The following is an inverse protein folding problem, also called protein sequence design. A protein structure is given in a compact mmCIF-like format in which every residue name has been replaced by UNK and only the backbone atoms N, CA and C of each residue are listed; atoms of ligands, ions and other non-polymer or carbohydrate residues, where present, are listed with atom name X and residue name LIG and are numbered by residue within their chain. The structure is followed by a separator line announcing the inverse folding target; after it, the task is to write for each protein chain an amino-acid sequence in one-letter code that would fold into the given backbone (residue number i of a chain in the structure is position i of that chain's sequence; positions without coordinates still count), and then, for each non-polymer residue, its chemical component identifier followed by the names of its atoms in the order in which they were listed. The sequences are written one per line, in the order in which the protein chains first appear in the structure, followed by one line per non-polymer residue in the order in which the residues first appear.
data_IF_141745249948
#
_entry.id   IF_141745249948
#
_cell.length_a   1.000
_cell.length_b   1.000
_cell.length_c   1.000
_cell.angle_alpha   90.00
_cell.angle_beta   90.00
_cell.angle_gamma   90.00
#
_symmetry.space_group_name_H-M   'P 1'
#
loop_
_entity.id
_entity.type
_entity.pdbx_description
1 polymer ?
#
# COMPACT_ATOMS: atom_id res chain seq x y z
N UNK A 1 -3.49 -8.09 -36.44
CA UNK A 1 -4.44 -7.03 -35.58
C UNK A 1 -4.95 -7.05 -34.00
N UNK A 2 -4.31 -8.18 -33.19
CA UNK A 2 -4.19 -7.74 -31.80
C UNK A 2 -3.90 -6.84 -31.28
N UNK A 3 -2.91 -6.10 -31.24
CA UNK A 3 -1.97 -5.16 -31.12
C UNK A 3 -2.57 -3.78 -30.90
N UNK A 4 -3.79 -3.09 -31.36
CA UNK A 4 -3.63 -2.33 -31.43
C UNK A 4 -4.93 -2.44 -30.52
N UNK A 5 -5.84 -3.08 -29.85
CA UNK A 5 -6.46 -3.28 -29.11
C UNK A 5 -6.05 -3.21 -27.66
N UNK A 6 -5.09 -3.72 -27.67
CA UNK A 6 -4.06 -3.79 -26.42
C UNK A 6 -3.22 -2.27 -26.26
N UNK A 7 -3.22 -1.77 -27.00
CA UNK A 7 -2.57 -0.32 -27.30
C UNK A 7 -3.90 1.17 -26.93
N UNK A 8 -4.73 0.31 -27.06
CA UNK A 8 -5.89 1.02 -27.12
C UNK A 8 -6.78 1.08 -25.43
N UNK A 9 -6.30 0.00 -24.78
CA UNK A 9 -6.47 -0.26 -23.52
C UNK A 9 -5.49 0.27 -22.36
N UNK A 10 -4.31 -0.02 -22.75
CA UNK A 10 -3.41 0.74 -22.59
C UNK A 10 -3.92 2.58 -21.98
N UNK A 11 -3.64 3.15 -22.86
CA UNK A 11 -4.40 4.65 -23.36
C UNK A 11 -5.71 4.87 -22.36
N UNK A 12 -6.78 3.90 -22.34
CA UNK A 12 -8.08 4.03 -21.50
C UNK A 12 -7.96 3.99 -20.04
N UNK A 13 -6.55 3.37 -19.14
CA UNK A 13 -6.41 2.94 -18.38
C UNK A 13 -5.02 4.13 -17.95
N UNK A 14 -4.38 4.76 -18.94
CA UNK A 14 -3.71 5.91 -18.39
C UNK A 14 -4.71 7.12 -18.75
N UNK A 15 -5.56 7.23 -19.28
CA UNK A 15 -6.66 8.20 -19.46
C UNK A 15 -7.30 8.22 -18.24
N UNK A 16 -7.91 7.28 -17.75
CA UNK A 16 -8.60 7.10 -16.34
C UNK A 16 -7.88 7.70 -15.15
N UNK A 17 -6.33 7.62 -15.04
CA UNK A 17 -5.52 7.88 -13.99
C UNK A 17 -5.63 9.39 -14.15
N UNK A 18 -5.61 9.74 -15.59
CA UNK A 18 -5.52 11.36 -15.59
C UNK A 18 -6.47 11.91 -15.06
N UNK A 19 -7.53 11.30 -14.99
CA UNK A 19 -9.12 12.40 -14.83
C UNK A 19 -9.51 13.17 -13.60
N UNK A 20 -8.27 12.26 -12.51
CA UNK A 20 -8.32 13.30 -11.13
C UNK A 20 -7.34 14.50 -11.06
N UNK A 21 -6.76 14.58 -11.90
CA UNK A 21 -5.94 16.14 -12.66
C UNK A 21 -6.88 16.98 -12.74
N UNK A 22 -8.35 16.58 -13.45
CA UNK A 22 -9.17 17.60 -14.16
C UNK A 22 -10.14 17.93 -12.62
N UNK A 23 -10.61 19.43 -13.15
CA UNK A 23 -11.56 20.25 -12.12
C UNK A 23 -12.93 19.90 -12.29
N UNK A 24 -13.17 18.60 -11.86
CA UNK A 24 -14.28 18.03 -12.24
C UNK A 24 -14.67 17.89 -10.53
N UNK A 25 -16.47 18.27 -10.39
CA UNK A 25 -17.37 17.11 -9.22
C UNK A 25 -16.88 15.53 -9.79
N UNK A 26 -16.58 15.13 -8.18
CA UNK A 26 -16.02 13.82 -7.80
C UNK A 26 -17.01 12.47 -8.90
N UNK A 27 -18.08 12.97 -8.87
CA UNK A 27 -19.17 12.12 -8.82
C UNK A 27 -19.20 11.76 -11.04
N UNK A 28 -18.47 13.06 -11.16
CA UNK A 28 -18.74 12.72 -12.50
C UNK A 28 -17.16 12.02 -12.84
N UNK A 29 -16.22 12.77 -12.09
CA UNK A 29 -14.81 11.81 -12.70
C UNK A 29 -14.67 10.31 -12.02
N UNK A 30 -15.39 10.00 -10.98
CA UNK A 30 -15.88 8.20 -10.13
C UNK A 30 -16.57 7.52 -11.42
N UNK A 31 -17.93 8.16 -12.26
CA UNK A 31 -18.49 7.55 -13.41
C UNK A 31 -17.08 7.66 -14.87
N UNK A 32 -16.40 8.14 -14.69
CA UNK A 32 -15.64 8.51 -16.34
C UNK A 32 -14.71 7.09 -15.78
N UNK A 33 -13.97 7.31 -14.64
CA UNK A 33 -12.86 6.04 -14.25
C UNK A 33 -13.50 4.97 -14.13
N UNK A 34 -14.78 4.45 -14.24
CA UNK A 34 -15.16 3.60 -14.43
C UNK A 34 -15.78 3.08 -16.00
N UNK A 35 -15.94 3.64 -16.41
CA UNK A 35 -16.33 3.96 -18.19
C UNK A 35 -14.88 3.41 -18.72
N UNK A 36 -13.99 3.77 -18.28
CA UNK A 36 -12.31 3.46 -19.16
C UNK A 36 -12.11 2.53 -18.75
N UNK A 37 -12.43 2.08 -17.58
CA UNK A 37 -11.84 1.03 -17.47
C UNK A 37 -12.69 -0.14 -17.57
N UNK A 38 -14.32 -0.12 -17.45
CA UNK A 38 -14.63 -1.17 -18.09
C UNK A 38 -14.37 -1.36 -20.09
N UNK A 39 -14.37 0.23 -20.39
CA UNK A 39 -14.24 -0.07 -21.86
C UNK A 39 -12.82 -0.31 -22.03
N UNK A 40 -11.26 -0.27 -21.03
CA UNK A 40 -10.21 -1.01 -21.13
C UNK A 40 -10.41 -2.24 -20.91
N UNK A 41 -11.28 -2.98 -20.73
CA UNK A 41 -11.30 -4.26 -20.49
C UNK A 41 -12.22 -5.22 -21.63
N UNK A 42 -13.04 -4.48 -22.44
CA UNK A 42 -13.48 -4.92 -23.56
C UNK A 42 -12.41 -4.77 -24.71
N UNK A 43 -11.99 -3.61 -24.68
CA UNK A 43 -10.50 -4.09 -25.67
C UNK A 43 -9.10 -4.99 -25.48
N UNK A 44 -9.42 -5.55 -24.35
CA UNK A 44 -8.34 -6.71 -23.70
C UNK A 44 -9.33 -7.83 -24.24
N UNK A 45 -10.77 -7.96 -24.48
CA UNK A 45 -11.43 -9.02 -24.27
C UNK A 45 -11.27 -9.39 -25.81
N UNK A 46 -11.29 -8.14 -26.93
CA UNK A 46 -11.14 -8.21 -28.47
C UNK A 46 -10.06 -7.91 -28.77
N UNK A 47 -8.98 -7.71 -28.40
CA UNK A 47 -7.46 -8.28 -28.68
C UNK A 47 -7.18 -9.43 -28.06
N UNK A 48 -7.79 -10.48 -27.48
CA UNK A 48 -7.20 -11.63 -26.69
C UNK A 48 -8.24 -13.14 -27.12
N UNK A 49 -8.96 -12.43 -27.78
CA UNK A 49 -9.98 -13.27 -27.86
C UNK A 49 -9.93 -14.57 -28.52
N UNK A 50 -8.51 -14.80 -29.61
CA UNK A 50 -8.02 -15.84 -29.67
C UNK A 50 -7.45 -16.91 -28.76
N UNK A 51 -6.88 -16.30 -27.77
CA UNK A 51 -6.01 -16.99 -27.16
C UNK A 51 -7.01 -16.58 -25.14
N UNK A 52 -7.49 -17.53 -24.85
CA UNK A 52 -7.87 -18.02 -23.81
C UNK A 52 -7.23 -17.49 -22.45
N UNK A 53 -5.63 -18.41 -22.01
CA UNK A 53 -5.07 -17.57 -21.00
C UNK A 53 -4.41 -16.59 -21.16
N UNK A 54 -4.04 -15.80 -22.18
CA UNK A 54 -3.71 -14.48 -22.60
C UNK A 54 -5.04 -13.50 -22.10
N UNK A 55 -6.29 -13.96 -22.55
CA UNK A 55 -7.46 -13.31 -22.16
C UNK A 55 -7.48 -13.15 -21.04
N UNK A 56 -7.19 -14.04 -19.76
CA UNK A 56 -7.72 -14.32 -18.34
C UNK A 56 -6.64 -13.71 -17.41
N UNK A 57 -5.10 -13.74 -18.12
CA UNK A 57 -4.30 -12.66 -17.84
C UNK A 57 -4.03 -11.40 -17.66
N UNK A 58 -4.49 -11.02 -18.93
CA UNK A 58 -4.79 -9.34 -18.75
C UNK A 58 -5.61 -9.21 -18.57
N UNK A 59 -7.10 -9.25 -18.58
CA UNK A 59 -8.18 -9.38 -17.87
C UNK A 59 -8.47 -8.75 -16.62
N UNK A 60 -7.27 -9.82 -15.65
CA UNK A 60 -7.11 -10.28 -14.28
C UNK A 60 -6.30 -8.75 -14.26
N UNK A 61 -4.99 -8.81 -14.94
CA UNK A 61 -4.16 -7.60 -14.88
C UNK A 61 -4.57 -5.92 -14.96
N UNK A 62 -5.63 -6.06 -15.87
CA UNK A 62 -6.35 -5.22 -15.91
C UNK A 62 -7.31 -4.65 -14.80
N UNK A 63 -7.61 -5.61 -14.37
CA UNK A 63 -8.27 -5.90 -12.63
C UNK A 63 -7.75 -5.23 -11.61
N UNK A 64 -6.70 -5.79 -11.81
CA UNK A 64 -5.62 -5.30 -10.24
C UNK A 64 -5.28 -4.37 -10.88
N UNK A 65 -4.50 -3.49 -11.76
CA UNK A 65 -4.32 -2.10 -11.67
C UNK A 65 -4.98 -1.23 -11.99
N UNK A 66 -6.81 -1.18 -12.36
CA UNK A 66 -7.55 -0.71 -12.14
C UNK A 66 -7.93 -0.56 -10.53
N UNK A 67 -8.71 -1.63 -10.32
CA UNK A 67 -9.54 -1.83 -8.47
C UNK A 67 -8.19 -1.13 -7.87
N UNK A 68 -6.70 -1.59 -8.01
CA UNK A 68 -5.64 -1.11 -6.99
C UNK A 68 -5.16 0.26 -7.07
N UNK A 69 -5.01 0.88 -8.19
CA UNK A 69 -5.05 1.97 -7.98
C UNK A 69 -5.97 2.87 -8.01
N UNK A 70 -7.25 2.67 -7.95
CA UNK A 70 -8.73 3.20 -7.35
C UNK A 70 -8.41 3.44 -5.91
N UNK A 71 -8.26 1.83 -5.10
CA UNK A 71 -7.80 1.88 -4.00
C UNK A 71 -6.89 2.76 -3.35
N UNK A 72 -6.02 2.68 -4.35
CA UNK A 72 -4.58 3.18 -3.66
C UNK A 72 -3.99 4.81 -3.76
N UNK A 73 -4.96 5.33 -4.88
CA UNK A 73 -4.73 6.88 -5.20
C UNK A 73 -6.12 7.90 -5.52
N UNK A 74 -7.22 7.03 -5.19
CA UNK A 74 -7.99 8.02 -5.47
C UNK A 74 -9.70 7.86 -4.39
N UNK A 75 -10.82 8.43 -4.56
CA UNK A 75 -11.22 8.20 -3.90
C UNK A 75 -13.07 7.50 -4.61
N UNK A 76 -12.55 6.68 -5.73
CA UNK A 76 -13.57 6.00 -6.58
C UNK A 76 -14.14 4.75 -6.34
N UNK A 77 -13.84 4.01 -5.49
CA UNK A 77 -14.69 2.85 -4.76
C UNK A 77 -15.52 2.98 -4.26
N UNK A 78 -16.60 3.28 -4.24
CA UNK A 78 -17.84 3.47 -3.32
C UNK A 78 -18.60 2.21 -3.01
N UNK A 79 -19.04 1.51 -1.87
CA UNK A 79 -19.90 0.30 -1.46
C UNK A 79 -20.79 1.09 -0.63
N UNK A 80 -22.28 0.85 -0.87
CA UNK A 80 -23.28 1.00 -0.05
C UNK A 80 -23.09 2.58 0.49
N UNK A 81 -23.00 3.04 -0.16
CA UNK A 81 -22.84 4.88 0.43
C UNK A 81 -21.38 5.03 1.36
N UNK A 82 -20.45 4.11 1.59
CA UNK A 82 -19.27 4.27 2.32
C UNK A 82 -17.84 4.52 0.92
N UNK A 83 -16.98 4.99 1.13
CA UNK A 83 -16.05 5.10 0.48
C UNK A 83 -14.84 4.56 0.67
N UNK A 84 -14.16 3.44 -0.12
CA UNK A 84 -12.90 2.41 0.17
C UNK A 84 -11.92 3.18 -0.13
N UNK A 85 -11.09 3.13 0.47
CA UNK A 85 -9.74 3.99 0.07
C UNK A 85 -8.68 4.12 0.64
N UNK A 86 -7.09 3.99 0.71
CA UNK A 86 -6.05 3.31 1.14
C UNK A 86 -5.95 4.81 1.77
N UNK A 87 -5.89 5.88 1.34
CA UNK A 87 -5.86 7.42 1.92
C UNK A 87 -7.00 7.59 2.96
N UNK A 88 -6.65 8.58 3.97
CA UNK A 88 -7.91 8.95 4.29
C UNK A 88 -8.21 10.45 4.00
N UNK A 89 -7.65 10.67 3.19
CA UNK A 89 -8.37 11.69 2.71
C UNK A 89 -9.05 11.96 1.53
N UNK A 90 -8.64 10.29 0.78
CA UNK A 90 -9.49 9.90 -0.13
C UNK A 90 -10.77 9.14 0.30
N UNK A 91 -10.89 8.67 1.59
CA UNK A 91 -11.71 8.03 2.84
C UNK A 91 -12.98 9.61 2.41
N UNK A 92 -12.54 10.74 2.98
CA UNK A 92 -13.08 11.42 3.56
C UNK A 92 -13.35 12.85 2.08
N UNK A 93 -12.95 12.68 1.05
CA UNK A 93 -12.96 13.39 0.35
C UNK A 93 -14.32 14.07 -0.25
N UNK A 94 -15.94 13.68 0.65
CA UNK A 94 -17.38 13.93 0.35
C UNK A 94 -17.63 15.07 1.65
N UNK A 95 -16.77 14.93 2.63
CA UNK A 95 -16.92 15.68 3.54
C UNK A 95 -16.10 16.86 3.91
N UNK A 96 -17.42 17.91 4.30
CA UNK A 96 -16.49 19.17 4.33
C UNK A 96 -15.37 20.13 5.13
N UNK A 97 -15.30 19.12 6.43
CA UNK A 97 -14.38 19.47 7.51
C UNK A 97 -13.57 18.37 7.86
N UNK A 98 -13.28 17.60 7.09
CA UNK A 98 -12.50 16.16 7.64
C UNK A 98 -11.05 16.88 7.24
N UNK A 99 -10.71 17.34 6.27
CA UNK A 99 -9.45 17.52 5.71
C UNK A 99 -8.66 19.16 6.80
N UNK A 100 -9.80 19.35 7.26
CA UNK A 100 -9.47 20.40 8.66
C UNK A 100 -8.82 19.76 9.78
N UNK A 101 -9.33 18.46 9.68
CA UNK A 101 -8.92 17.84 11.29
C UNK A 101 -7.85 16.51 11.11
N UNK A 102 -7.49 16.32 9.72
CA UNK A 102 -6.57 15.42 9.71
C UNK A 102 -5.22 15.70 9.50
N UNK A 103 -4.51 15.51 10.59
CA UNK A 103 -2.89 15.63 10.75
C UNK A 103 -1.90 14.79 9.73
N UNK A 104 -1.57 15.90 9.08
CA UNK A 104 0.02 15.59 7.84
C UNK A 104 0.32 14.30 7.73
N UNK A 105 0.61 13.54 8.84
CA UNK A 105 0.89 11.80 8.86
C UNK A 105 -0.09 11.19 9.02
N UNK A 106 -1.73 11.52 8.88
CA UNK A 106 -2.92 10.37 8.84
C UNK A 106 -2.89 10.57 7.22
N UNK A 107 -2.46 11.52 6.48
CA UNK A 107 -2.58 11.89 4.85
C UNK A 107 -2.30 10.47 4.15
N UNK A 108 -0.95 9.45 4.78
CA UNK A 108 -0.67 8.36 3.86
C UNK A 108 -1.37 7.02 3.63
N UNK A 109 -1.56 7.14 5.12
CA UNK A 109 -3.02 5.68 5.21
C UNK A 109 -3.00 5.82 6.82
N UNK A 110 -4.21 5.62 6.59
CA UNK A 110 -4.78 5.01 8.08
C UNK A 110 -3.95 4.51 9.20
N UNK A 111 -3.28 4.50 9.93
CA UNK A 111 -2.95 3.47 10.95
C UNK A 111 -2.93 1.94 11.38
N UNK A 112 -3.90 1.28 11.14
CA UNK A 112 -4.18 -0.12 11.13
C UNK A 112 -3.88 -0.87 9.84
N UNK A 113 -4.07 0.10 8.65
CA UNK A 113 -3.76 -0.42 7.17
C UNK A 113 -1.90 -0.09 7.03
N UNK A 114 -1.28 0.74 7.90
CA UNK A 114 -0.23 0.85 7.44
C UNK A 114 0.95 -0.68 8.25
N UNK A 115 0.29 -0.53 9.63
CA UNK A 115 0.53 -2.09 10.73
C UNK A 115 0.32 -2.83 9.90
N UNK A 116 -0.88 -3.61 9.40
CA UNK A 116 -1.01 -4.75 8.64
C UNK A 116 -0.48 -4.70 7.38
N UNK A 117 0.21 -3.96 6.53
CA UNK A 117 1.63 -4.09 5.57
C UNK A 117 3.24 -3.89 6.20
N UNK A 118 3.18 -3.60 7.75
CA UNK A 118 4.15 -3.94 8.26
C UNK A 118 4.24 -5.42 8.47
N UNK A 119 3.37 -6.04 9.71
CA UNK A 119 2.82 -7.27 9.39
C UNK A 119 2.82 -8.27 8.22
N UNK A 120 2.54 -8.06 7.39
CA UNK A 120 2.14 -8.79 6.20
C UNK A 120 3.69 -8.79 5.36
N UNK A 121 4.50 -7.48 5.15
CA UNK A 121 5.70 -7.77 5.30
C UNK A 121 6.95 -8.88 5.67
N UNK A 122 6.79 -8.37 7.34
CA UNK A 122 7.44 -9.40 8.10
C UNK A 122 7.01 -11.15 7.90
N UNK A 123 5.57 -11.11 7.81
CA UNK A 123 5.00 -12.60 7.48
C UNK A 123 6.19 -13.00 6.09
N UNK A 124 6.12 -11.95 5.01
CA UNK A 124 6.17 -12.75 3.69
C UNK A 124 8.27 -12.71 4.02
N UNK A 125 8.86 -12.06 4.68
CA UNK A 125 10.11 -12.20 5.10
C UNK A 125 10.50 -13.50 5.52
N UNK A 126 9.69 -14.16 7.07
CA UNK A 126 9.50 -14.95 7.24
C UNK A 126 9.39 -15.88 6.57
N UNK A 127 7.97 -16.35 5.75
CA UNK A 127 8.09 -17.71 5.13
C UNK A 127 8.99 -17.20 3.77
N UNK A 128 9.97 -16.25 3.54
CA UNK A 128 11.34 -16.57 2.49
C UNK A 128 11.71 -17.24 3.08
N UNK A 129 12.40 -16.67 3.81
CA UNK A 129 13.59 -17.40 5.03
C UNK A 129 13.68 -18.76 5.61
N UNK A 130 11.99 -19.04 5.80
CA UNK A 130 12.29 -20.55 6.49
C UNK A 130 12.08 -21.07 5.18
N UNK A 131 11.39 -20.64 3.89
CA UNK A 131 11.52 -21.42 2.47
C UNK A 131 13.22 -21.66 2.40
N UNK A 132 13.78 -21.09 2.08
CA UNK A 132 15.44 -21.24 2.34
C UNK A 132 16.20 -21.77 2.74
N UNK A 133 15.56 -22.43 4.03
CA UNK A 133 16.76 -23.63 5.29
C UNK A 133 15.86 -24.54 5.15
N UNK A 134 15.12 -25.10 3.91
CA UNK A 134 14.38 -26.24 3.48
C UNK A 134 15.03 -26.70 3.19
N UNK A 135 15.51 -28.10 2.99
CA UNK A 135 16.81 -29.01 1.91
C UNK A 135 15.76 -28.98 0.79
N UNK A 136 16.01 -28.97 -0.69
CA UNK A 136 15.51 -29.86 -2.01
C UNK A 136 14.33 -28.85 -2.26
N UNK A 137 14.25 -27.82 -2.06
CA UNK A 137 13.05 -26.86 -2.68
C UNK A 137 13.60 -25.82 -3.73
N UNK A 138 13.12 -25.92 -4.86
CA UNK A 138 13.29 -24.94 -5.86
C UNK A 138 13.51 -23.73 -5.14
N UNK A 139 15.04 -22.97 -4.63
CA UNK A 139 14.60 -21.46 -4.22
C UNK A 139 13.98 -20.42 -5.14
N UNK A 140 13.21 -19.68 -4.29
CA UNK A 140 12.80 -18.18 -4.76
C UNK A 140 14.01 -17.68 -5.52
N UNK A 141 13.95 -17.16 -6.87
CA UNK A 141 15.18 -16.72 -7.03
C UNK A 141 15.76 -15.87 -6.64
N UNK A 142 16.49 -15.42 -5.68
CA UNK A 142 17.42 -14.53 -5.11
C UNK A 142 18.58 -15.36 -4.88
N UNK A 143 19.40 -14.39 -6.04
CA UNK A 143 20.42 -15.35 -6.75
C UNK A 143 21.80 -15.91 -5.13
N UNK A 144 21.70 -14.86 -4.12
CA UNK A 144 22.39 -15.23 -2.95
C UNK A 144 21.46 -15.06 -1.51
N UNK A 145 21.35 -15.92 -0.49
CA UNK A 145 20.94 -16.02 0.70
C UNK A 145 21.40 -14.35 0.93
N UNK A 146 22.73 -13.98 1.32
CA UNK A 146 22.93 -12.55 1.85
C UNK A 146 22.11 -11.23 1.22
N UNK A 147 21.47 -11.76 0.00
CA UNK A 147 20.14 -10.18 -0.62
C UNK A 147 19.18 -10.05 0.22
N UNK A 148 18.93 -11.26 0.40
CA UNK A 148 17.08 -11.54 1.29
C UNK A 148 17.99 -11.39 2.87
N UNK A 149 19.00 -11.64 3.50
CA UNK A 149 18.89 -10.48 5.20
C UNK A 149 19.38 -9.43 4.75
N UNK A 150 20.17 -8.91 3.92
CA UNK A 150 20.09 -7.56 3.69
C UNK A 150 18.70 -6.83 3.62
N UNK A 151 18.41 -7.58 2.59
CA UNK A 151 16.95 -6.38 2.36
C UNK A 151 16.06 -6.69 3.66
N UNK A 152 15.71 -7.97 4.61
CA UNK A 152 14.83 -7.98 5.86
C UNK A 152 16.26 -7.15 7.04
N UNK A 153 17.38 -6.64 6.74
CA UNK A 153 18.06 -5.96 7.47
C UNK A 153 17.85 -4.62 7.41
N UNK A 154 17.50 -4.19 6.07
CA UNK A 154 17.38 -2.96 6.05
C UNK A 154 15.83 -2.41 6.07
N UNK A 155 14.72 -3.66 5.41
CA UNK A 155 13.43 -3.21 6.05
C UNK A 155 13.23 -2.98 7.34
N UNK A 156 13.88 -3.94 8.38
CA UNK A 156 14.19 -3.71 9.82
C UNK A 156 14.57 -2.32 10.41
N UNK A 157 15.70 -1.65 9.39
CA UNK A 157 15.85 -0.25 10.24
C UNK A 157 15.44 0.67 9.58
N UNK A 158 14.80 0.56 8.35
CA UNK A 158 14.00 1.97 7.74
C UNK A 158 12.97 1.79 8.37
N UNK A 159 11.76 1.17 7.97
CA UNK A 159 10.53 0.69 8.90
C UNK A 159 10.31 0.96 10.36
N UNK A 160 11.09 0.44 11.11
CA UNK A 160 11.16 0.46 12.21
C UNK A 160 11.54 1.80 12.94
N UNK A 161 12.78 2.10 12.92
CA UNK A 161 13.31 3.54 13.06
C UNK A 161 12.43 4.83 12.95
N UNK A 162 11.81 4.79 11.19
CA UNK A 162 10.96 5.44 10.57
C UNK A 162 9.42 5.73 10.93
N UNK A 163 8.73 4.55 11.77
CA UNK A 163 7.81 4.54 12.55
C UNK A 163 7.67 4.76 14.00
N UNK A 164 9.25 4.73 14.82
CA UNK A 164 9.34 4.96 15.93
C UNK A 164 9.31 6.65 15.78
N UNK A 165 10.24 7.07 15.15
CA UNK A 165 10.34 8.38 15.30
C UNK A 165 9.51 9.20 15.15
N UNK A 166 8.64 8.99 13.96
CA UNK A 166 7.45 9.70 13.02
C UNK A 166 6.20 9.60 14.74
N UNK A 167 5.77 8.26 15.21
CA UNK A 167 5.18 8.38 16.33
C UNK A 167 5.76 8.95 17.21
N UNK A 168 6.43 8.91 18.24
CA UNK A 168 7.09 9.73 19.25
C UNK A 168 7.23 11.30 18.94
N UNK A 169 7.86 11.62 17.04
CA UNK A 169 7.58 12.70 17.05
C UNK A 169 6.22 13.79 17.17
N UNK A 170 5.46 12.99 16.93
CA UNK A 170 3.87 13.56 16.80
C UNK A 170 2.84 13.28 17.84
N UNK A 171 3.49 12.46 18.76
CA UNK A 171 3.09 11.99 20.25
C UNK A 171 1.83 10.83 20.41
N UNK A 172 1.75 10.63 19.16
CA UNK A 172 0.93 8.85 19.35
C UNK A 172 1.77 8.08 19.97
N UNK A 173 1.03 7.40 20.72
CA UNK A 173 0.66 6.13 21.68
C UNK A 173 1.64 5.21 21.21
N UNK A 174 2.83 4.27 21.59
CA UNK A 174 3.49 3.30 21.18
C UNK A 174 2.48 2.42 20.38
N UNK A 175 2.41 1.71 18.66
CA UNK A 175 1.76 1.39 17.86
C UNK A 175 0.95 1.78 17.53
N UNK A 176 0.49 2.74 17.93
CA UNK A 176 -1.07 3.45 17.69
C UNK A 176 -1.95 2.38 18.40
N UNK A 177 -1.30 1.86 19.22
CA UNK A 177 -2.72 0.75 20.04
C UNK A 177 -2.63 -0.35 18.98
N UNK A 178 -2.06 -0.77 18.10
CA UNK A 178 -1.94 -2.09 17.25
C UNK A 178 -1.11 -3.12 17.62
N UNK A 179 -1.25 -3.27 18.77
CA UNK A 179 -0.55 -4.19 19.54
C UNK A 179 -0.10 -5.65 19.14
N UNK A 180 -1.18 -5.70 18.24
CA UNK A 180 -1.50 -7.40 17.45
C UNK A 180 -0.39 -7.53 16.06
N UNK A 181 -0.24 -6.18 15.67
CA UNK A 181 0.48 -6.19 13.95
C UNK A 181 1.80 -6.16 15.01
N UNK A 182 2.37 -5.10 15.93
CA UNK A 182 3.22 -5.14 16.75
C UNK A 182 4.34 -6.15 16.76
N UNK A 183 3.01 -7.05 17.39
CA UNK A 183 4.00 -8.37 17.78
C UNK A 183 4.44 -9.50 16.63
N UNK A 184 3.17 -9.34 15.84
CA UNK A 184 3.79 -10.28 14.58
C UNK A 184 5.24 -9.77 13.98
N UNK A 185 5.46 -8.38 13.71
CA UNK A 185 6.45 -7.50 13.47
C UNK A 185 7.58 -8.17 14.32
N UNK A 186 7.47 -8.23 15.67
CA UNK A 186 8.28 -8.77 16.33
C UNK A 186 8.67 -10.03 16.62
N UNK A 187 8.01 -10.73 16.58
CA UNK A 187 8.09 -12.32 16.20
C UNK A 187 8.91 -12.49 15.24
N UNK A 188 8.32 -12.23 14.22
CA UNK A 188 8.87 -12.51 12.76
C UNK A 188 10.23 -11.86 12.49
N UNK A 189 10.89 -10.98 13.18
CA UNK A 189 12.26 -10.44 12.84
C UNK A 189 13.25 -10.94 14.44
N UNK A 190 12.51 -11.92 14.53
CA UNK A 190 13.22 -12.17 16.21
C UNK A 190 13.44 -11.48 17.29
N UNK A 191 12.43 -9.85 17.72
CA UNK A 191 12.94 -8.84 18.15
C UNK A 191 13.73 -7.83 17.87
N UNK A 192 14.19 -7.64 16.68
CA UNK A 192 15.17 -6.66 16.21
C UNK A 192 13.89 -5.32 16.14
N UNK A 193 12.77 -5.83 15.64
CA UNK A 193 12.17 -4.74 14.78
C UNK A 193 11.83 -4.22 16.43
N UNK A 194 11.30 -5.01 17.25
CA UNK A 194 10.93 -4.11 18.32
C UNK A 194 11.68 -3.41 19.38
N UNK A 195 13.43 -3.86 19.41
CA UNK A 195 14.79 -3.23 19.99
C UNK A 195 14.42 -2.10 18.79
N UNK A 196 14.65 -1.42 17.97
CA UNK A 196 14.98 -0.54 17.15
C UNK A 196 13.97 0.52 16.96
N UNK A 197 12.68 0.03 17.26
CA UNK A 197 11.77 1.11 17.27
C UNK A 197 11.33 1.26 18.31
N UNK A 198 11.48 0.36 19.73
CA UNK A 198 11.32 1.33 20.74
C UNK A 198 12.22 2.25 20.81
N UNK A 199 13.73 1.97 20.89
CA UNK A 199 14.71 2.84 20.52
C UNK A 199 14.53 4.25 20.21
N UNK A 200 14.16 4.35 18.77
CA UNK A 200 13.96 5.29 18.34
C UNK A 200 12.99 6.12 19.07
N UNK A 201 11.58 5.75 19.09
CA UNK A 201 10.40 6.17 20.00
C UNK A 201 10.92 7.07 21.34
N UNK A 202 11.51 5.99 21.99
CA UNK A 202 12.07 7.05 23.42
C UNK A 202 13.23 7.81 23.34
N UNK A 203 14.09 7.64 22.04
CA UNK A 203 15.01 8.88 22.02
C UNK A 203 14.54 10.21 21.77
N UNK A 204 13.57 9.88 20.22
CA UNK A 204 12.64 10.88 20.14
C UNK A 204 11.47 11.71 21.13
N UNK A 205 11.00 10.79 21.72
CA UNK A 205 10.14 11.07 23.13
C UNK A 205 11.08 12.08 24.34
N UNK A 206 12.10 11.69 24.37
CA UNK A 206 13.37 12.55 25.45
C UNK A 206 13.54 13.57 24.98
N UNK A 207 14.04 13.83 23.52
CA UNK A 207 14.20 14.90 22.84
C UNK A 207 13.25 15.88 22.87
N UNK A 208 11.90 15.76 22.62
CA UNK A 208 10.93 16.84 22.73
C UNK A 208 10.39 17.19 24.48
N UNK A 209 10.79 16.13 25.15
CA UNK A 209 10.05 16.91 26.69
C UNK A 209 11.36 17.50 27.36
N UNK A 210 12.40 17.83 26.55
CA UNK A 210 13.56 18.77 26.78
C UNK A 210 13.44 19.89 26.36
N UNK A 211 12.76 19.81 24.76
CA UNK A 211 12.61 21.46 24.57
C UNK A 211 11.23 21.77 24.82
N UNK A 212 10.17 21.59 25.61
CA UNK A 212 8.91 21.91 26.23
C UNK A 212 9.67 22.81 27.57
N UNK A 213 10.70 22.35 28.24
CA UNK A 213 11.15 23.02 29.53
C UNK A 213 11.98 24.23 29.60
N UNK A 214 12.36 25.12 27.98
CA UNK A 214 13.22 25.78 28.20
C UNK A 214 12.22 27.08 27.54
#
# INVERSE_FOLDING_TARGET
MSNGFIVAACVCIVAGISVDRLKMPLESRRRIYWYLSALAAIFVILGSYNDLQMLLALLFIVTLTTVGSAYAFTPYIRIRGRIYAFQPVHINAESKDANAKLQRHELIATPPKMWWIVAGFALAFDAALCSSLLPGRERINFQDDRELILLALAFCLLFSVGLGYGEAKFGYPIAQRQRLQFVIATISSAGLFAMLYLTSYYLTALTRGRSSGS
#
